data_IF_624838151150
#
_entry.id   IF_624838151150
#
_cell.length_a   1.000
_cell.length_b   1.000
_cell.length_c   1.000
_cell.angle_alpha   90.00
_cell.angle_beta   90.00
_cell.angle_gamma   90.00
#
_symmetry.space_group_name_H-M   'P 1'
#
loop_
_entity.id
_entity.type
_entity.pdbx_description
1 polymer ?
#
# COMPACT_ATOMS: atom_id res chain seq x y z
N UNK A 1 15.43 -28.93 -69.48
CA UNK A 1 16.42 -27.25 -69.29
C UNK A 1 15.77 -26.23 -68.88
N UNK A 2 14.58 -26.09 -69.86
CA UNK A 2 14.05 -24.91 -69.31
C UNK A 2 13.01 -25.06 -67.89
N UNK A 3 12.98 -25.39 -67.31
CA UNK A 3 12.17 -25.84 -66.42
C UNK A 3 13.24 -25.82 -64.74
N UNK A 4 14.49 -26.07 -65.19
CA UNK A 4 15.66 -25.96 -63.77
C UNK A 4 15.89 -24.59 -64.18
N UNK A 5 16.56 -23.92 -65.30
CA UNK A 5 16.85 -23.00 -65.41
C UNK A 5 15.57 -21.95 -64.85
N UNK A 6 14.34 -22.18 -64.75
CA UNK A 6 13.23 -21.87 -64.15
C UNK A 6 13.36 -21.64 -62.74
N UNK A 7 13.83 -22.81 -62.06
CA UNK A 7 13.63 -22.88 -60.85
C UNK A 7 15.15 -22.04 -60.27
N UNK A 8 16.38 -22.20 -61.15
CA UNK A 8 17.52 -21.38 -60.34
C UNK A 8 17.05 -20.12 -60.76
N UNK A 9 16.05 -19.39 -61.35
CA UNK A 9 16.50 -17.85 -61.70
C UNK A 9 15.04 -17.68 -60.14
N UNK A 10 14.03 -18.33 -59.93
CA UNK A 10 13.10 -17.94 -58.82
C UNK A 10 13.93 -18.42 -57.99
N UNK A 11 15.24 -19.23 -57.82
CA UNK A 11 15.73 -19.07 -55.97
C UNK A 11 16.70 -18.19 -56.18
N UNK A 12 17.37 -17.39 -56.90
CA UNK A 12 17.97 -16.25 -57.26
C UNK A 12 17.24 -14.92 -56.51
N UNK A 13 16.57 -15.17 -57.29
CA UNK A 13 15.41 -13.89 -56.70
C UNK A 13 14.63 -13.91 -55.10
N UNK A 14 14.86 -14.64 -54.96
CA UNK A 14 14.65 -15.53 -53.15
C UNK A 14 15.40 -14.67 -52.06
N UNK A 15 17.15 -15.21 -52.46
CA UNK A 15 18.04 -14.68 -52.05
C UNK A 15 18.00 -13.34 -51.70
N UNK A 16 17.61 -12.21 -52.99
CA UNK A 16 18.27 -11.14 -53.28
C UNK A 16 17.02 -9.69 -52.97
N UNK A 17 16.12 -10.92 -51.65
CA UNK A 17 15.38 -10.14 -50.79
C UNK A 17 14.87 -10.46 -49.70
N UNK A 18 16.26 -11.59 -48.95
CA UNK A 18 16.42 -11.50 -47.94
C UNK A 18 16.73 -9.80 -47.27
N UNK A 19 15.76 -9.10 -46.72
CA UNK A 19 15.88 -8.18 -45.36
C UNK A 19 16.89 -8.36 -44.41
N UNK A 20 17.88 -7.70 -44.52
CA UNK A 20 18.88 -7.46 -43.98
C UNK A 20 18.95 -7.21 -42.30
N UNK A 21 19.07 -8.12 -41.68
CA UNK A 21 18.58 -7.91 -40.19
C UNK A 21 19.72 -7.42 -39.51
N UNK A 22 18.98 -5.94 -38.98
CA UNK A 22 20.44 -4.74 -38.93
C UNK A 22 20.84 -5.04 -36.79
N UNK A 23 20.32 -6.52 -36.66
CA UNK A 23 20.89 -7.24 -35.11
C UNK A 23 21.85 -7.83 -34.63
N UNK A 24 22.97 -8.20 -35.97
CA UNK A 24 23.99 -8.48 -36.12
C UNK A 24 25.65 -7.91 -35.86
N UNK A 25 25.10 -6.51 -35.09
CA UNK A 25 26.26 -6.03 -34.77
C UNK A 25 26.36 -6.49 -33.49
N UNK A 26 27.53 -7.09 -33.37
CA UNK A 26 28.29 -7.12 -31.60
C UNK A 26 29.37 -5.79 -31.36
N UNK A 27 28.53 -4.48 -31.83
CA UNK A 27 28.95 -3.79 -31.62
C UNK A 27 28.61 -3.77 -29.79
N UNK A 28 30.03 -3.52 -29.42
CA UNK A 28 30.42 -3.67 -28.04
C UNK A 28 29.20 -2.51 -27.11
N UNK A 29 28.06 -3.31 -26.39
CA UNK A 29 27.11 -2.55 -25.96
C UNK A 29 28.08 -1.45 -24.94
N UNK A 30 28.15 0.02 -24.79
CA UNK A 30 28.55 0.14 -23.88
C UNK A 30 27.71 0.64 -23.09
N UNK A 31 27.86 -0.49 -22.10
CA UNK A 31 27.29 -0.47 -20.78
C UNK A 31 28.58 0.43 -19.96
N UNK A 32 27.98 1.28 -19.43
CA UNK A 32 28.51 2.56 -18.48
C UNK A 32 27.34 1.99 -16.94
N UNK A 33 28.58 1.45 -16.00
CA UNK A 33 28.50 1.30 -14.92
C UNK A 33 28.47 2.27 -13.94
N UNK A 34 27.35 2.63 -13.34
CA UNK A 34 26.93 4.26 -12.26
C UNK A 34 26.99 3.08 -11.35
N UNK A 35 28.32 4.07 -10.24
CA UNK A 35 28.22 3.28 -8.96
C UNK A 35 26.97 4.46 -8.47
N UNK A 36 26.48 3.58 -7.42
CA UNK A 36 25.18 4.67 -6.94
C UNK A 36 25.49 4.54 -4.78
N UNK A 37 26.58 4.00 -4.39
CA UNK A 37 26.95 3.94 -3.31
C UNK A 37 26.67 5.13 -2.75
N UNK A 38 27.06 6.47 -3.27
CA UNK A 38 26.52 7.73 -2.59
C UNK A 38 25.32 8.47 -3.06
N UNK A 39 24.67 7.60 -3.21
CA UNK A 39 23.06 8.26 -3.62
C UNK A 39 22.27 7.34 -3.13
N UNK A 40 22.71 6.38 -1.53
CA UNK A 40 22.19 6.04 -0.44
C UNK A 40 21.53 7.03 0.06
N UNK A 41 19.70 7.17 -0.31
CA UNK A 41 19.07 8.57 1.10
C UNK A 41 18.98 7.11 1.99
N UNK A 42 19.18 7.78 3.43
CA UNK A 42 19.12 7.26 4.13
C UNK A 42 17.62 7.56 4.93
N UNK A 43 16.79 6.38 4.23
CA UNK A 43 15.36 6.37 4.65
C UNK A 43 14.99 6.45 6.05
N UNK A 44 16.11 7.48 7.24
CA UNK A 44 14.73 7.67 8.09
C UNK A 44 13.12 7.35 8.27
N UNK A 45 12.91 6.00 8.51
CA UNK A 45 11.15 6.48 8.34
C UNK A 45 11.12 6.84 10.00
N UNK A 46 10.64 7.91 9.81
CA UNK A 46 10.39 8.18 10.85
C UNK A 46 8.85 7.86 11.03
N UNK A 47 8.58 6.87 11.89
CA UNK A 47 7.59 6.29 12.38
C UNK A 47 6.95 7.30 13.58
N UNK A 48 5.51 7.93 12.98
CA UNK A 48 5.19 8.68 13.83
C UNK A 48 4.58 7.63 15.07
N UNK A 49 5.44 7.90 16.08
CA UNK A 49 4.95 7.32 17.54
C UNK A 49 3.67 8.16 17.98
N UNK A 50 2.35 7.60 17.22
CA UNK A 50 0.85 7.66 17.73
C UNK A 50 0.30 8.20 19.13
N UNK A 51 0.19 9.11 19.15
CA UNK A 51 -0.36 10.01 20.66
C UNK A 51 -1.49 8.76 20.80
N UNK A 52 -1.18 8.06 21.72
CA UNK A 52 -2.94 6.91 21.53
C UNK A 52 -3.40 8.12 22.83
N UNK A 53 -4.33 8.83 22.29
CA UNK A 53 -5.67 9.39 22.94
C UNK A 53 -7.17 7.96 23.29
N UNK A 54 -6.73 7.54 24.40
CA UNK A 54 -7.54 6.86 24.75
C UNK A 54 -7.48 6.28 26.10
N UNK A 55 -7.92 7.62 26.94
CA UNK A 55 -8.39 7.46 28.01
C UNK A 55 -9.88 8.28 28.12
N UNK A 56 -10.73 7.11 28.33
CA UNK A 56 -11.67 6.84 28.56
C UNK A 56 -11.87 8.02 30.12
N UNK A 57 -11.94 9.29 30.02
CA UNK A 57 -12.20 9.89 31.32
C UNK A 57 -13.55 9.64 32.15
N UNK A 58 -13.15 8.34 33.42
CA UNK A 58 -14.34 8.41 33.88
C UNK A 58 -15.19 9.46 33.97
N UNK A 59 -16.46 9.29 33.60
CA UNK A 59 -17.61 10.42 34.26
C UNK A 59 -17.49 10.52 35.54
N UNK A 60 -17.49 11.78 36.08
CA UNK A 60 -17.64 12.50 37.65
C UNK A 60 -19.02 13.01 37.62
N UNK A 61 -19.91 11.82 38.33
CA UNK A 61 -21.26 12.29 38.65
C UNK A 61 -21.29 13.12 40.19
N UNK A 62 -20.44 13.29 40.93
CA UNK A 62 -20.26 13.38 42.70
C UNK A 62 -20.82 15.28 42.49
N UNK A 63 -20.69 15.94 41.45
CA UNK A 63 -21.10 17.03 41.43
C UNK A 63 -22.61 16.79 41.11
N UNK A 64 -23.09 16.28 40.16
CA UNK A 64 -25.13 15.83 39.94
C UNK A 64 -25.29 14.74 41.26
N UNK A 65 -25.17 14.08 41.84
CA UNK A 65 -24.89 13.59 43.12
C UNK A 65 -25.25 14.39 44.27
N UNK A 66 -24.08 15.02 44.89
CA UNK A 66 -24.57 16.77 45.70
C UNK A 66 -25.51 17.34 45.43
N UNK A 67 -25.62 17.71 44.60
CA UNK A 67 -26.82 18.49 43.94
C UNK A 67 -28.09 17.92 44.14
N UNK A 68 -28.54 16.82 44.18
CA UNK A 68 -29.50 15.75 44.63
C UNK A 68 -30.10 14.75 45.69
N UNK A 69 -29.85 15.55 46.94
CA UNK A 69 -29.60 15.04 48.17
C UNK A 69 -31.13 15.09 48.62
N UNK A 70 -32.18 15.91 47.69
CA UNK A 70 -33.48 15.61 48.09
C UNK A 70 -34.20 14.46 47.60
N UNK A 71 -33.72 13.67 46.58
CA UNK A 71 -33.80 12.19 45.99
C UNK A 71 -33.69 11.43 47.97
N UNK A 72 -32.64 11.26 48.84
CA UNK A 72 -32.54 10.55 49.28
C UNK A 72 -33.62 9.92 50.54
N UNK A 73 -34.59 11.02 51.00
CA UNK A 73 -35.41 10.79 51.94
C UNK A 73 -36.48 10.06 51.22
N UNK A 74 -36.80 10.03 49.62
CA UNK A 74 -37.83 9.77 48.74
C UNK A 74 -37.50 8.13 48.44
N UNK A 75 -35.74 8.00 49.00
CA UNK A 75 -35.26 6.38 48.59
C UNK A 75 -35.92 5.51 49.67
N UNK A 76 -35.99 6.51 51.18
CA UNK A 76 -35.75 6.12 52.45
C UNK A 76 -37.26 5.06 52.95
N UNK A 77 -38.21 6.52 51.99
CA UNK A 77 -39.61 6.12 52.17
C UNK A 77 -39.79 4.94 51.34
N UNK A 78 -39.88 4.69 50.15
CA UNK A 78 -39.73 3.77 49.07
C UNK A 78 -39.46 2.32 50.03
N UNK A 79 -38.22 2.29 50.32
CA UNK A 79 -37.64 0.99 51.05
C UNK A 79 -38.08 0.66 52.27
N UNK A 80 -39.22 1.38 52.98
CA UNK A 80 -40.24 0.92 53.74
C UNK A 80 -41.49 0.64 53.19
N UNK A 81 -41.54 0.95 52.46
CA UNK A 81 -43.19 0.36 51.48
C UNK A 81 -43.17 -0.74 51.51
N UNK A 82 -44.32 -1.32 52.37
CA UNK A 82 -44.92 -2.79 52.05
C UNK A 82 -45.06 -3.64 50.87
N UNK A 83 -45.13 -2.44 50.11
CA UNK A 83 -45.51 -3.02 48.86
C UNK A 83 -44.16 -3.88 48.11
N UNK A 84 -43.12 -3.44 48.33
CA UNK A 84 -41.56 -4.12 48.08
C UNK A 84 -40.91 -5.26 49.18
N UNK A 85 -41.47 -5.63 49.95
CA UNK A 85 -41.58 -6.36 50.61
C UNK A 85 -41.72 -7.95 50.29
#
# INVERSE_FOLDING_TARGET
>A
MKKFAVCVVVAMGLVLTGSVAFAQDDDDVKTKFYDFDDMLIDGDIKKPEGMVYGVTERAKFERLLSLKKSFLPKIEETAKDDVLK
#
